data_IF_354223064842
#
_entry.id   IF_354223064842
#
_cell.length_a   1.000
_cell.length_b   1.000
_cell.length_c   1.000
_cell.angle_alpha   90.00
_cell.angle_beta   90.00
_cell.angle_gamma   90.00
#
_symmetry.space_group_name_H-M   'P 1'
#
loop_
_entity.id
_entity.type
_entity.pdbx_description
1 polymer ?
#
# COMPACT_ATOMS: atom_id res chain seq x y z
N UNK A 1 -14.83 14.72 -10.59
CA UNK A 1 -13.26 15.07 -10.05
C UNK A 1 -12.87 16.21 -10.63
N UNK A 2 -12.64 16.99 -9.75
CA UNK A 2 -12.43 18.19 -9.48
C UNK A 2 -10.61 18.38 -9.06
N UNK A 3 -10.06 19.58 -9.48
CA UNK A 3 -8.95 19.86 -9.50
C UNK A 3 -8.49 19.63 -7.99
N UNK A 4 -9.17 20.00 -7.28
CA UNK A 4 -8.86 19.45 -6.02
C UNK A 4 -8.09 18.16 -5.62
N UNK A 5 -9.18 17.06 -5.63
CA UNK A 5 -9.38 15.80 -5.69
C UNK A 5 -8.22 15.21 -6.64
N UNK A 6 -7.64 15.29 -8.01
CA UNK A 6 -6.75 15.18 -8.30
C UNK A 6 -5.36 15.58 -8.35
N UNK A 7 -5.40 16.35 -7.91
CA UNK A 7 -3.73 17.63 -7.37
C UNK A 7 -3.54 18.16 -6.24
N UNK A 8 -4.58 18.65 -5.58
CA UNK A 8 -4.30 19.16 -3.80
C UNK A 8 -4.23 18.07 -2.85
N UNK A 9 -5.26 17.21 -2.95
CA UNK A 9 -5.70 16.56 -1.65
C UNK A 9 -4.29 15.53 -2.04
N UNK A 10 -3.93 14.67 -3.15
CA UNK A 10 -2.88 13.34 -2.48
C UNK A 10 -1.47 14.18 -2.40
N UNK A 11 -1.17 15.24 -2.58
CA UNK A 11 0.04 16.19 -2.48
C UNK A 11 0.29 16.46 -1.06
N UNK A 12 -1.13 17.25 -0.59
CA UNK A 12 -1.13 17.45 0.93
C UNK A 12 -1.29 16.60 1.87
N UNK A 13 -1.86 15.32 0.78
CA UNK A 13 -2.38 14.00 2.25
C UNK A 13 -0.27 13.65 2.10
N UNK A 14 0.29 13.50 1.36
CA UNK A 14 1.28 12.40 0.95
C UNK A 14 2.26 13.78 2.06
N UNK A 15 2.33 15.17 2.18
CA UNK A 15 3.12 15.84 2.88
C UNK A 15 2.53 15.48 4.14
N UNK A 16 1.67 15.65 4.74
CA UNK A 16 1.19 14.84 6.13
C UNK A 16 1.34 14.08 6.58
N UNK A 17 1.30 12.86 5.80
CA UNK A 17 1.84 11.40 6.02
C UNK A 17 2.97 11.02 5.62
N UNK A 18 4.01 11.81 5.38
CA UNK A 18 5.56 11.60 5.26
C UNK A 18 6.31 12.01 6.62
N UNK A 19 5.55 12.61 7.58
CA UNK A 19 5.84 13.24 8.82
C UNK A 19 6.62 11.78 10.18
N UNK A 20 7.70 12.41 10.30
CA UNK A 20 7.89 12.02 11.61
C UNK A 20 7.83 10.95 12.12
N UNK A 21 6.46 11.27 12.53
CA UNK A 21 5.98 9.92 13.62
C UNK A 21 5.42 8.87 13.02
N UNK A 22 4.68 9.06 11.81
CA UNK A 22 4.25 8.32 10.17
C UNK A 22 5.50 7.54 9.93
N UNK A 23 6.38 7.85 9.45
CA UNK A 23 7.81 7.21 9.11
C UNK A 23 7.80 6.37 10.52
N UNK A 24 8.13 6.72 11.96
CA UNK A 24 8.46 5.97 13.17
C UNK A 24 7.46 4.51 12.88
N UNK A 25 6.08 4.65 12.92
CA UNK A 25 4.99 4.08 12.60
C UNK A 25 5.00 2.93 11.64
N UNK A 26 5.70 3.44 10.82
CA UNK A 26 5.51 2.76 9.52
C UNK A 26 7.24 1.58 9.54
N UNK A 27 7.84 2.03 10.50
CA UNK A 27 9.11 1.12 10.11
C UNK A 27 8.76 0.23 11.94
N UNK A 28 7.19 0.69 12.82
CA UNK A 28 7.44 -0.44 14.08
C UNK A 28 6.49 -1.59 12.94
N UNK A 29 5.87 -1.19 12.47
CA UNK A 29 4.56 -1.98 12.00
C UNK A 29 5.26 -3.16 11.04
N UNK A 30 6.39 -2.63 9.96
CA UNK A 30 6.83 -3.11 9.07
C UNK A 30 7.53 -4.14 9.46
N UNK A 31 8.82 -4.03 10.17
CA UNK A 31 9.83 -4.62 10.99
C UNK A 31 9.34 -5.99 11.00
N UNK A 32 8.72 -6.39 11.00
CA UNK A 32 8.95 -8.04 10.79
C UNK A 32 8.16 -8.67 9.62
N UNK A 33 7.85 -7.96 8.41
CA UNK A 33 7.48 -8.58 7.51
C UNK A 33 8.39 -9.40 6.61
N UNK A 34 7.71 -10.03 5.80
CA UNK A 34 9.20 -11.12 5.10
C UNK A 34 8.44 -11.60 4.18
N UNK A 35 8.75 -12.04 3.08
CA UNK A 35 8.63 -13.15 1.90
C UNK A 35 7.17 -12.64 1.31
N UNK A 36 6.65 -13.37 0.19
CA UNK A 36 5.76 -12.13 -0.60
C UNK A 36 4.69 -11.64 0.42
N UNK A 37 4.59 -10.61 0.10
CA UNK A 37 3.50 -9.52 0.81
C UNK A 37 2.00 -8.72 -0.16
N UNK A 38 1.13 -8.98 0.39
CA UNK A 38 0.12 -8.14 -0.55
C UNK A 38 -0.40 -6.74 0.47
N UNK A 39 -0.02 -5.64 -0.20
CA UNK A 39 -0.26 -4.51 0.43
C UNK A 39 -1.26 -3.83 0.27
N UNK A 40 -2.12 -3.57 0.69
CA UNK A 40 -4.11 -3.33 1.10
C UNK A 40 -4.18 -1.45 0.97
N UNK A 41 -3.78 -1.53 -0.23
CA UNK A 41 -4.01 0.77 -0.16
C UNK A 41 -3.04 0.69 -0.32
N UNK A 42 -2.19 0.99 -1.76
CA UNK A 42 -0.69 1.47 -1.98
C UNK A 42 -0.68 3.01 -1.54
N UNK A 43 -2.12 3.58 -2.32
CA UNK A 43 -1.73 5.40 -1.83
C UNK A 43 -0.40 6.00 -2.98
N UNK A 44 0.00 6.55 -2.48
CA UNK A 44 1.41 7.05 -2.74
C UNK A 44 2.72 6.35 -2.43
N UNK A 45 2.57 5.09 -1.86
CA UNK A 45 3.49 4.37 -1.63
C UNK A 45 4.78 4.46 -0.93
N UNK A 46 4.09 5.47 -0.11
CA UNK A 46 5.06 5.61 1.36
C UNK A 46 5.49 4.46 2.32
N UNK A 47 4.77 3.35 2.27
CA UNK A 47 5.30 2.57 2.94
C UNK A 47 6.67 1.39 2.45
N UNK A 48 6.78 1.54 1.18
CA UNK A 48 7.87 1.12 0.22
C UNK A 48 9.47 1.49 0.53
N UNK A 49 9.60 2.24 1.16
CA UNK A 49 10.86 2.36 1.45
C UNK A 49 11.18 1.75 2.97
N UNK A 50 9.86 1.54 3.45
CA UNK A 50 10.31 0.99 5.03
C UNK A 50 9.89 -0.55 5.08
N UNK A 51 9.77 -1.48 3.88
CA UNK A 51 9.96 -2.89 4.14
C UNK A 51 11.55 -3.37 3.97
N UNK A 52 11.38 -4.29 4.71
CA UNK A 52 12.82 -4.50 5.20
C UNK A 52 12.87 -5.76 4.32
N UNK A 53 14.46 -6.03 3.85
CA UNK A 53 15.14 -6.62 2.86
C UNK A 53 14.54 -8.05 2.83
N UNK A 54 14.10 -8.65 4.32
CA UNK A 54 13.28 -10.08 3.87
C UNK A 54 12.10 -10.39 2.93
N UNK A 55 11.37 -8.92 2.49
CA UNK A 55 10.43 -9.04 1.79
C UNK A 55 10.49 -9.81 0.26
N UNK A 56 10.28 -10.45 -0.41
CA UNK A 56 10.61 -11.46 -1.70
C UNK A 56 9.62 -11.07 -2.69
N UNK A 57 8.46 -10.03 -2.50
CA UNK A 57 7.96 -9.50 -2.82
C UNK A 57 6.73 -8.99 -2.51
N UNK A 58 6.47 -7.50 -3.31
CA UNK A 58 4.77 -7.29 -3.16
C UNK A 58 4.36 -7.10 -4.47
N UNK A 59 2.86 -7.30 -3.78
CA UNK A 59 1.43 -6.99 -4.34
C UNK A 59 0.82 -6.18 -3.95
N UNK A 60 0.68 -5.38 -4.42
CA UNK A 60 -0.18 -3.89 -4.00
C UNK A 60 -1.82 -3.82 -4.94
N UNK A 61 -2.79 -3.49 -4.05
CA UNK A 61 -3.83 -3.32 -4.51
C UNK A 61 -4.37 -2.14 -4.26
N UNK A 62 -4.99 -0.90 -4.90
CA UNK A 62 -5.36 0.55 -4.69
C UNK A 62 -6.31 0.70 -5.81
N UNK A 63 -7.51 1.31 -5.61
CA UNK A 63 -8.44 1.36 -6.56
C UNK A 63 -8.49 3.01 -7.51
N UNK A 64 -7.41 3.84 -6.44
CA UNK A 64 -6.82 4.90 -6.81
C UNK A 64 -5.88 4.88 -7.15
N UNK A 65 -5.40 5.76 -8.23
CA UNK A 65 -3.77 6.05 -8.72
C UNK A 65 -3.30 7.57 -8.54
N UNK A 66 -3.42 7.55 -7.23
CA UNK A 66 -2.34 8.51 -6.59
C UNK A 66 -0.97 8.91 -7.04
N UNK A 67 -0.59 10.06 -7.71
CA UNK A 67 0.50 10.61 -8.23
C UNK A 67 1.64 9.18 -8.48
N UNK A 68 1.38 8.81 -9.26
CA UNK A 68 1.91 7.55 -10.55
C UNK A 68 3.13 7.52 -10.58
N UNK A 69 3.97 8.90 -11.29
CA UNK A 69 5.16 8.82 -11.17
C UNK A 69 5.50 8.81 -9.68
N UNK A 70 5.54 9.26 -8.83
CA UNK A 70 6.04 8.89 -7.57
C UNK A 70 6.15 7.49 -7.33
N UNK A 71 4.99 6.97 -7.53
CA UNK A 71 4.80 5.80 -6.89
C UNK A 71 5.28 4.59 -7.88
N UNK A 72 5.62 4.94 -9.38
CA UNK A 72 6.64 4.27 -10.00
C UNK A 72 8.22 4.18 -9.76
N UNK A 73 8.65 5.39 -9.67
CA UNK A 73 9.71 5.79 -8.86
C UNK A 73 9.89 5.03 -7.80
N UNK A 74 8.88 4.91 -6.67
CA UNK A 74 9.79 4.01 -5.23
C UNK A 74 9.56 2.86 -5.80
N UNK A 75 8.40 2.52 -6.09
CA UNK A 75 8.59 0.78 -6.97
C UNK A 75 9.70 0.18 -7.21
N UNK A 76 10.71 1.15 -8.62
CA UNK A 76 10.93 0.58 -9.17
C UNK A 76 12.84 0.48 -8.37
N UNK A 77 12.56 1.95 -7.27
CA UNK A 77 13.72 1.55 -6.18
C UNK A 77 13.95 0.36 -5.11
N UNK A 78 12.76 -0.26 -5.39
CA UNK A 78 13.03 -1.40 -4.24
C UNK A 78 13.85 -2.72 -4.83
N UNK A 79 14.43 -3.64 -3.91
CA UNK A 79 15.26 -4.70 -4.24
C UNK A 79 14.47 -5.74 -4.25
N UNK A 80 13.72 -5.75 -4.45
CA UNK A 80 12.36 -6.40 -4.75
C UNK A 80 11.29 -6.11 -5.84
N UNK A 81 10.57 -7.22 -6.42
CA UNK A 81 9.19 -6.55 -7.12
C UNK A 81 8.28 -6.23 -6.63
N UNK A 82 8.13 -5.16 -7.24
CA UNK A 82 6.63 -4.41 -6.16
C UNK A 82 5.40 -4.33 -7.86
N UNK A 83 4.39 -5.13 -7.68
CA UNK A 83 3.54 -5.26 -8.48
C UNK A 83 2.14 -4.68 -8.00
N UNK A 84 1.57 -3.78 -8.83
CA UNK A 84 0.73 -3.00 -8.16
C UNK A 84 -0.83 -3.08 -9.16
N UNK A 85 -1.95 -3.30 -8.72
CA UNK A 85 -3.07 -3.73 -9.19
C UNK A 85 -4.45 -2.80 -8.55
N UNK A 86 -5.01 -1.91 -9.71
CA UNK A 86 -5.97 -1.03 -9.47
C UNK A 86 -7.24 -1.66 -9.39
N UNK A 87 -7.59 -2.13 -8.08
CA UNK A 87 -8.81 -3.08 -7.71
C UNK A 87 -9.36 -2.79 -6.40
N UNK A 88 -10.57 -2.90 -5.55
CA UNK A 88 -10.89 -2.70 -4.49
C UNK A 88 -10.31 -4.22 -3.50
N UNK A 89 -9.39 -3.74 -2.02
CA UNK A 89 -9.50 -4.91 -1.50
C UNK A 89 -10.77 -5.93 -1.31
N UNK A 90 -11.67 -5.10 -1.49
CA UNK A 90 -12.83 -6.43 -1.16
C UNK A 90 -13.27 -7.35 -2.06
N UNK A 91 -12.18 -7.75 -3.26
CA UNK A 91 -12.23 -8.69 -4.40
C UNK A 91 -11.27 -8.42 -4.84
N UNK A 92 -10.02 -9.40 -4.12
CA UNK A 92 -8.84 -9.53 -4.67
C UNK A 92 -8.64 -10.96 -5.83
N UNK A 93 -7.94 -10.50 -6.70
CA UNK A 93 -7.71 -11.54 -7.72
C UNK A 93 -6.20 -12.39 -7.73
N UNK A 94 -6.54 -13.36 -6.15
CA UNK A 94 -5.44 -14.01 -5.94
C UNK A 94 -5.86 -15.37 -5.34
N UNK A 95 -5.49 -16.61 -5.21
CA UNK A 95 -5.36 -17.53 -4.62
C UNK A 95 -5.46 -17.24 -3.27
N UNK A 96 -6.41 -18.11 -2.29
CA UNK A 96 -6.08 -18.34 -1.12
C UNK A 96 -4.63 -18.55 -0.61
N UNK A 97 -3.91 -18.29 0.21
CA UNK A 97 -2.90 -18.39 1.02
C UNK A 97 -1.50 -18.24 0.06
N UNK A 98 -1.51 -17.27 -1.40
CA UNK A 98 -0.48 -16.99 -1.94
C UNK A 98 0.36 -15.99 -1.32
N UNK A 99 0.15 -15.58 0.21
CA UNK A 99 1.05 -14.48 0.76
C UNK A 99 1.24 -14.93 2.11
N UNK A 100 2.74 -14.60 2.57
CA UNK A 100 3.17 -14.59 4.09
C UNK A 100 2.59 -13.27 4.61
N UNK A 101 2.50 -12.35 4.08
CA UNK A 101 1.77 -11.10 5.09
C UNK A 101 0.63 -10.12 4.40
N UNK A 102 -0.40 -10.00 5.06
CA UNK A 102 -0.77 -9.13 4.94
C UNK A 102 -0.77 -7.54 5.63
N UNK A 103 -0.63 -6.29 4.22
CA UNK A 103 0.01 -5.12 5.58
C UNK A 103 -1.30 -4.29 5.03
N UNK A 104 -2.04 -3.37 6.14
CA UNK A 104 -2.76 -2.32 5.71
C UNK A 104 -2.56 -0.74 6.60
N UNK A 105 -1.88 0.26 6.16
CA UNK A 105 -1.62 1.40 6.92
C UNK A 105 -2.10 2.68 6.47
N UNK A 106 -3.52 2.68 7.44
CA UNK A 106 -4.63 4.04 7.19
C UNK A 106 -5.37 3.64 5.22
N UNK A 107 -5.53 2.33 5.23
CA UNK A 107 -6.48 2.21 3.93
C UNK A 107 -8.09 1.49 4.56
N UNK A 108 -8.02 0.83 5.53
CA UNK A 108 -9.07 0.35 6.04
C UNK A 108 -10.42 1.59 6.40
N UNK A 109 -10.09 2.62 6.89
CA UNK A 109 -11.28 3.60 6.48
C UNK A 109 -11.53 4.29 5.74
N UNK A 110 -11.14 3.94 4.16
CA UNK A 110 -11.50 4.66 3.06
C UNK A 110 -12.17 3.52 2.20
N UNK A 111 -12.12 1.73 3.15
CA UNK A 111 -12.71 0.68 1.99
C UNK A 111 -14.06 0.96 2.82
N UNK A 112 -15.08 1.13 2.04
CA UNK A 112 -16.98 1.18 2.01
C UNK A 112 -17.27 -0.18 2.73
N UNK A 113 -16.77 -1.64 2.56
CA UNK A 113 -17.17 -2.35 3.47
C UNK A 113 -15.43 -3.15 3.97
N UNK A 114 -14.91 -2.70 4.81
CA UNK A 114 -13.72 -2.79 5.60
C UNK A 114 -14.04 -4.78 6.24
N UNK A 115 -15.00 -5.08 6.47
CA UNK A 115 -15.08 -6.37 6.60
C UNK A 115 -15.05 -7.17 5.74
N UNK A 116 -15.65 -7.03 4.28
CA UNK A 116 -15.40 -7.77 3.23
C UNK A 116 -14.06 -7.87 2.75
N UNK A 117 -13.08 -6.41 3.26
CA UNK A 117 -11.83 -6.43 2.53
C UNK A 117 -10.95 -7.42 3.67
N UNK A 118 -11.20 -7.61 4.82
CA UNK A 118 -10.50 -8.54 5.89
C UNK A 118 -10.78 -9.81 5.71
N UNK A 119 -12.23 -10.41 5.05
CA UNK A 119 -12.30 -11.44 4.97
C UNK A 119 -11.19 -12.37 3.41
N UNK A 120 -10.94 -11.09 2.55
CA UNK A 120 -10.34 -11.87 1.67
C UNK A 120 -8.30 -11.70 1.97
N UNK A 121 -8.29 -11.81 3.36
CA UNK A 121 -7.21 -12.16 3.25
C UNK A 121 -7.58 -13.37 4.35
N UNK A 122 -7.08 -14.11 3.39
CA UNK A 122 -7.13 -15.91 4.07
C UNK A 122 -6.08 -17.01 3.37
#
# INVERSE_FOLDING_TARGET
MGLYASQIFPRLMEWVMAGEEFHRLRMELLAQVHGEVLELGIGTGLNLPHYPKTVTGIHAVDPANLLPKTVTERSTSQSFPVRIQHVTAESLPYDDRSFDFAVSTWTLCTIPDPIKALREVR
#
